data_IF_418232217850
#
_entry.id   IF_418232217850
#
_cell.length_a   1.000
_cell.length_b   1.000
_cell.length_c   1.000
_cell.angle_alpha   90.00
_cell.angle_beta   90.00
_cell.angle_gamma   90.00
#
_symmetry.space_group_name_H-M   'P 1'
#
loop_
_entity.id
_entity.type
_entity.pdbx_description
1 polymer ?
#
# COMPACT_ATOMS: atom_id res chain seq x y z
N UNK A 1 -8.38 0.38 -7.39
CA UNK A 1 -7.98 -0.46 -6.04
C UNK A 1 -7.06 0.19 -5.16
N UNK A 2 -7.37 0.27 -3.70
CA UNK A 2 -6.54 0.41 -3.00
C UNK A 2 -5.22 -0.48 -2.51
N UNK A 3 -4.25 -0.33 -2.09
CA UNK A 3 -3.00 -1.25 -1.67
C UNK A 3 -2.64 -0.62 -0.49
N UNK A 4 -2.41 -1.68 0.56
CA UNK A 4 -1.65 -1.39 1.97
C UNK A 4 -0.03 -1.84 1.65
N UNK A 5 0.84 -0.97 2.22
CA UNK A 5 2.23 -1.03 1.71
C UNK A 5 2.59 -1.27 3.35
N UNK A 6 4.06 -2.42 3.01
CA UNK A 6 4.47 -2.04 4.44
C UNK A 6 5.76 -2.64 4.40
N UNK A 7 6.60 -1.90 5.51
CA UNK A 7 8.05 -2.41 5.16
C UNK A 7 9.23 -2.10 4.43
N UNK A 8 8.58 -0.79 4.13
CA UNK A 8 9.39 0.34 3.18
C UNK A 8 10.73 1.11 4.64
N UNK A 9 11.66 1.51 3.91
CA UNK A 9 12.79 2.26 4.55
C UNK A 9 11.92 3.34 5.05
N UNK A 10 12.49 3.92 5.65
CA UNK A 10 11.96 5.42 6.66
C UNK A 10 12.37 6.48 6.00
N UNK A 11 13.31 6.47 5.11
CA UNK A 11 13.62 7.49 4.26
C UNK A 11 13.24 8.02 3.25
N UNK A 12 12.10 6.52 2.54
CA UNK A 12 11.16 6.87 1.14
C UNK A 12 10.03 7.94 1.32
N UNK A 13 9.78 8.89 0.70
CA UNK A 13 8.73 9.67 1.00
C UNK A 13 7.91 9.28 -0.07
N UNK A 14 6.60 10.39 -0.46
CA UNK A 14 5.77 9.78 -0.88
C UNK A 14 5.52 9.74 -2.59
N UNK A 15 6.90 10.48 -3.05
CA UNK A 15 7.49 10.85 -4.36
C UNK A 15 7.86 9.49 -4.62
N UNK A 16 9.03 9.07 -4.19
CA UNK A 16 9.50 8.02 -4.48
C UNK A 16 8.80 6.39 -4.37
N UNK A 17 7.83 7.05 -3.68
CA UNK A 17 6.51 5.30 -3.62
C UNK A 17 5.84 5.78 -5.30
N UNK A 18 5.44 6.70 -5.33
CA UNK A 18 4.38 6.81 -6.46
C UNK A 18 5.48 6.68 -8.04
N UNK A 19 6.67 7.23 -7.81
CA UNK A 19 7.57 6.90 -9.00
C UNK A 19 7.94 5.00 -8.62
N UNK A 20 8.08 4.52 -7.69
CA UNK A 20 8.21 3.22 -8.17
C UNK A 20 6.84 2.75 -8.29
N UNK A 21 5.50 2.53 -7.79
CA UNK A 21 4.73 2.06 -8.17
C UNK A 21 4.34 2.70 -9.69
N UNK A 22 4.31 3.56 -10.12
CA UNK A 22 4.28 4.18 -11.48
C UNK A 22 4.66 3.54 -12.94
N UNK A 23 5.85 2.45 -12.47
CA UNK A 23 6.47 1.63 -13.23
C UNK A 23 5.96 0.08 -13.51
N UNK A 24 4.85 0.10 -12.58
CA UNK A 24 3.83 -1.22 -12.77
C UNK A 24 2.75 -1.32 -13.39
N UNK A 25 2.17 0.47 -13.19
CA UNK A 25 0.66 0.61 -13.28
C UNK A 25 0.54 2.35 -13.10
N UNK A 26 -0.84 2.74 -13.24
CA UNK A 26 -1.05 4.00 -13.23
C UNK A 26 -1.51 4.34 -12.00
N UNK A 27 -0.92 5.32 -10.86
CA UNK A 27 -1.21 5.25 -9.25
C UNK A 27 -1.88 6.98 -9.25
N UNK A 28 -2.91 6.95 -8.80
CA UNK A 28 -3.67 8.37 -8.69
C UNK A 28 -3.51 9.04 -7.82
N UNK A 29 -3.00 8.11 -6.35
CA UNK A 29 -2.26 9.29 -5.02
C UNK A 29 -1.31 7.54 -4.43
N UNK A 30 -0.41 8.44 -3.54
CA UNK A 30 0.38 7.04 -2.70
C UNK A 30 0.84 8.01 -1.53
N UNK A 31 0.92 7.68 -0.34
CA UNK A 31 1.14 8.61 0.79
C UNK A 31 1.52 7.11 2.06
N UNK A 32 2.84 7.74 2.38
CA UNK A 32 3.19 7.00 3.64
C UNK A 32 2.18 7.32 5.23
N UNK A 33 2.23 6.86 5.93
CA UNK A 33 1.61 6.92 7.13
C UNK A 33 2.99 7.71 7.98
N UNK A 34 2.83 8.98 8.23
CA UNK A 34 4.11 9.55 9.13
C UNK A 34 3.75 9.62 10.23
N UNK A 35 4.85 9.51 11.25
CA UNK A 35 5.08 9.68 12.68
C UNK A 35 4.99 11.05 12.92
N UNK A 36 3.98 11.93 13.99
CA UNK A 36 4.28 12.55 14.08
C UNK A 36 5.28 13.46 15.03
N UNK A 37 5.49 12.85 15.66
CA UNK A 37 6.76 12.77 16.58
C UNK A 37 8.02 13.05 15.79
N UNK A 38 8.29 12.48 15.17
CA UNK A 38 9.52 12.49 14.60
C UNK A 38 9.48 13.18 12.73
N UNK A 39 8.35 13.56 12.34
CA UNK A 39 8.52 14.10 11.15
C UNK A 39 8.45 12.72 10.07
N UNK A 40 9.06 11.82 10.24
CA UNK A 40 9.23 10.51 9.60
C UNK A 40 8.21 9.65 9.49
N UNK A 41 8.25 8.81 7.73
CA UNK A 41 7.81 7.76 7.66
C UNK A 41 7.80 6.48 8.67
N UNK A 42 6.38 5.91 8.65
CA UNK A 42 6.53 4.62 9.88
C UNK A 42 6.93 3.55 8.74
N UNK A 43 7.46 3.53 7.34
CA UNK A 43 7.39 2.38 6.88
C UNK A 43 6.38 1.64 6.01
N UNK A 44 5.12 2.08 6.17
CA UNK A 44 3.65 1.81 5.89
C UNK A 44 2.69 2.74 5.20
N UNK A 45 1.86 2.46 4.11
CA UNK A 45 1.44 3.24 3.69
C UNK A 45 0.25 3.17 2.92
N UNK A 46 -0.10 3.61 1.78
CA UNK A 46 -1.57 3.39 1.13
C UNK A 46 -1.05 4.28 -0.27
N UNK A 47 -1.26 2.97 -1.72
CA UNK A 47 -1.43 3.47 -3.03
C UNK A 47 -2.65 3.64 -3.57
N UNK A 48 -3.38 3.91 -4.40
CA UNK A 48 -4.26 4.03 -4.99
C UNK A 48 -4.09 3.90 -6.24
N UNK A 49 -4.41 2.66 -7.05
CA UNK A 49 -4.01 2.37 -8.93
C UNK A 49 -5.91 1.93 -9.01
N UNK A 50 -6.48 2.92 -9.54
CA UNK A 50 -7.42 2.90 -10.65
C UNK A 50 -7.73 1.70 -10.95
N UNK A 51 -6.92 0.98 -11.92
CA UNK A 51 -7.07 -0.15 -12.56
C UNK A 51 -6.61 -1.52 -11.67
N UNK A 52 -7.80 -1.93 -12.09
CA UNK A 52 -8.07 -3.35 -11.01
C UNK A 52 -6.97 -4.22 -11.36
N UNK A 53 -6.29 -4.87 -12.99
CA UNK A 53 -5.43 -4.90 -13.30
C UNK A 53 -4.33 -5.28 -13.10
N UNK A 54 -3.95 -4.07 -12.87
CA UNK A 54 -2.48 -3.37 -12.83
C UNK A 54 -2.36 -3.33 -11.70
N UNK A 55 -3.36 -3.25 -10.50
CA UNK A 55 -3.26 -3.14 -9.42
C UNK A 55 -2.56 -4.34 -8.61
N UNK A 56 -3.61 -5.34 -9.52
CA UNK A 56 -3.39 -7.07 -9.05
C UNK A 56 -1.46 -7.21 -9.28
N UNK A 57 -1.52 -7.02 -10.62
CA UNK A 57 0.31 -7.24 -11.09
C UNK A 57 0.90 -7.00 -10.16
N UNK A 58 0.77 -5.67 -9.71
CA UNK A 58 2.09 -4.96 -8.76
C UNK A 58 2.04 -5.72 -7.66
N UNK A 59 0.79 -6.19 -7.27
CA UNK A 59 0.93 -7.21 -6.11
C UNK A 59 2.00 -8.38 -5.89
N UNK A 60 1.76 -8.79 -6.83
CA UNK A 60 2.30 -10.43 -7.31
C UNK A 60 3.77 -9.90 -7.32
N UNK A 61 4.20 -8.56 -8.49
CA UNK A 61 6.18 -8.62 -8.25
C UNK A 61 6.37 -7.59 -7.34
N UNK A 62 5.65 -7.15 -6.84
CA UNK A 62 6.88 -6.41 -5.41
C UNK A 62 6.14 -6.74 -4.13
N UNK A 63 5.53 -7.88 -4.17
CA UNK A 63 5.18 -8.47 -2.65
C UNK A 63 6.21 -9.25 -1.99
N UNK A 64 6.80 -9.36 -1.49
CA UNK A 64 8.45 -10.30 -0.86
C UNK A 64 9.21 -9.53 -1.29
N UNK A 65 9.07 -8.45 -2.14
CA UNK A 65 10.91 -7.67 -3.01
C UNK A 65 11.63 -6.76 -1.53
N UNK A 66 12.69 -6.66 -1.76
CA UNK A 66 13.77 -6.01 -0.90
C UNK A 66 13.70 -4.88 -1.06
N UNK A 67 13.88 -3.81 -0.65
CA UNK A 67 14.42 -2.76 -0.72
C UNK A 67 15.51 -2.07 0.28
N UNK A 68 16.85 -1.91 -0.31
CA UNK A 68 17.93 -1.66 0.87
C UNK A 68 17.71 -2.74 1.82
N UNK A 69 17.75 -3.64 1.97
CA UNK A 69 17.94 -5.32 2.62
C UNK A 69 16.30 -5.21 3.54
N UNK A 70 15.54 -4.45 3.33
CA UNK A 70 14.15 -4.67 3.99
C UNK A 70 13.08 -5.49 3.11
N UNK A 71 12.64 -6.53 3.55
CA UNK A 71 11.18 -6.54 2.90
C UNK A 71 9.96 -6.54 2.93
N UNK A 72 9.58 -5.94 1.65
CA UNK A 72 8.30 -4.96 1.59
C UNK A 72 7.23 -6.05 1.39
N UNK A 73 6.01 -5.64 2.19
CA UNK A 73 4.36 -6.11 1.93
C UNK A 73 3.92 -5.71 1.08
N UNK A 74 3.10 -5.74 -0.27
CA UNK A 74 1.95 -5.23 -1.10
C UNK A 74 0.98 -5.99 -0.86
N UNK A 75 0.01 -5.39 -0.61
CA UNK A 75 -1.52 -6.04 -0.38
C UNK A 75 -2.52 -5.25 -0.70
N UNK A 76 -3.64 -5.72 -0.88
CA UNK A 76 -4.83 -5.23 -1.19
C UNK A 76 -5.11 -5.10 0.18
N UNK A 77 -5.68 -3.34 0.22
CA UNK A 77 -6.24 -2.87 1.16
C UNK A 77 -7.64 -3.07 1.02
N UNK A 78 -8.07 -3.36 2.47
CA UNK A 78 -10.10 -3.90 2.09
C UNK A 78 -10.49 -2.87 2.90
N UNK A 79 -11.46 -2.03 2.07
CA UNK A 79 -11.91 -1.15 2.05
C UNK A 79 -13.74 -1.30 2.94
N UNK A 80 -13.23 -0.86 4.87
CA UNK A 80 -14.45 -0.89 5.56
C UNK A 80 -15.02 -0.17 5.00
N UNK A 81 -15.97 -0.53 4.39
CA UNK A 81 -17.24 0.59 4.57
C UNK A 81 -18.60 0.18 5.37
N UNK A 82 -18.04 0.24 5.68
CA UNK A 82 -19.01 -0.11 5.81
C UNK A 82 -19.53 -0.77 5.99
N UNK A 83 -19.75 -1.25 6.13
CA UNK A 83 -20.05 -1.46 5.89
C UNK A 83 -20.83 -2.52 5.88
N UNK A 84 -21.11 -2.79 5.75
CA UNK A 84 -20.92 -3.45 5.58
C UNK A 84 -20.88 -3.97 5.85
N UNK A 85 -21.12 -4.59 6.10
CA UNK A 85 -21.05 -5.04 6.67
C UNK A 85 -21.14 -5.72 7.36
N UNK A 86 -21.35 -5.77 6.97
CA UNK A 86 -21.27 -6.89 7.20
C UNK A 86 -20.65 -7.57 7.87
N UNK A 87 -21.14 -7.38 7.68
CA UNK A 87 -21.00 -8.01 7.64
C UNK A 87 -20.28 -8.84 8.03
N UNK A 88 -20.53 -9.15 8.33
CA UNK A 88 -20.28 -9.50 8.58
C UNK A 88 -19.65 -10.22 8.44
N UNK A 89 -19.35 -10.58 8.77
CA UNK A 89 -19.39 -11.07 8.85
C UNK A 89 -18.81 -11.42 9.51
N UNK A 90 -19.18 -11.79 9.33
CA UNK A 90 -18.88 -12.15 9.93
C UNK A 90 -18.53 -13.16 10.51
N UNK A 91 -18.37 -13.36 10.27
CA UNK A 91 -18.57 -13.54 10.81
C UNK A 91 -18.06 -14.71 11.48
N UNK A 92 -18.34 -14.33 11.04
CA UNK A 92 -17.86 -15.23 11.43
C UNK A 92 -16.92 -15.69 12.06
N UNK A 93 -17.22 -15.53 11.63
CA UNK A 93 -17.51 -15.57 12.24
C UNK A 93 -16.68 -16.13 12.45
#
# INVERSE_FOLDING_TARGET
MKLFIAGFPNDFDDADLKDMFELYGTVSSAAFVMDRATGKSKGFGFIEMPDNAEALETIAILHGTRIKGKQISVQKAEQRSTGKTGNNFNKRY
#
